data_IF_367876102640
#
_entry.id   IF_367876102640
#
_cell.length_a   1.000
_cell.length_b   1.000
_cell.length_c   1.000
_cell.angle_alpha   90.00
_cell.angle_beta   90.00
_cell.angle_gamma   90.00
#
_symmetry.space_group_name_H-M   'P 1'
#
loop_
_entity.id
_entity.type
_entity.pdbx_description
1 polymer ?
#
# COMPACT_ATOMS: atom_id res chain seq x y z
N UNK A 1 -24.18 18.29 4.55
CA UNK A 1 -23.68 17.19 4.75
C UNK A 1 -22.69 16.82 4.26
N UNK A 2 -21.28 16.96 4.94
CA UNK A 2 -19.94 17.05 4.41
C UNK A 2 -19.74 15.36 3.79
N UNK A 3 -19.74 14.79 2.40
CA UNK A 3 -20.11 13.70 1.91
C UNK A 3 -18.75 13.01 2.02
N UNK A 4 -18.60 11.88 3.15
CA UNK A 4 -17.35 11.19 3.75
C UNK A 4 -16.73 10.11 2.38
N UNK A 5 -15.60 11.11 1.78
CA UNK A 5 -14.89 10.74 0.52
C UNK A 5 -14.28 9.73 1.28
N UNK A 6 -14.80 8.40 1.15
CA UNK A 6 -13.82 7.22 1.12
C UNK A 6 -13.41 7.31 0.76
N UNK A 7 -11.78 7.41 0.35
CA UNK A 7 -10.67 6.60 -0.71
C UNK A 7 -11.36 4.77 -0.81
N UNK A 8 -11.51 4.69 -2.28
CA UNK A 8 -11.12 3.03 -1.93
C UNK A 8 -10.00 2.22 -1.63
N UNK A 9 -10.43 0.98 -1.13
CA UNK A 9 -9.15 0.25 -0.74
C UNK A 9 -8.43 -0.28 -2.10
N UNK A 10 -7.30 0.57 -2.05
CA UNK A 10 -6.39 0.27 -3.29
C UNK A 10 -5.17 -0.53 -2.78
N UNK A 11 -4.26 -1.92 -3.13
CA UNK A 11 -3.55 -2.13 -3.41
C UNK A 11 -2.38 -1.95 -4.06
N UNK A 12 -1.14 -0.87 -3.17
CA UNK A 12 -0.08 0.00 -4.37
C UNK A 12 0.55 -1.46 -5.05
N UNK A 13 1.10 -2.54 -4.43
CA UNK A 13 1.88 -3.47 -5.13
C UNK A 13 0.74 -4.25 -6.32
N UNK A 14 -0.23 -4.06 -6.50
CA UNK A 14 -1.75 -4.61 -7.01
C UNK A 14 -1.36 -3.48 -8.49
N UNK A 15 -1.45 -2.48 -7.81
CA UNK A 15 -1.53 -1.08 -8.94
C UNK A 15 0.04 -0.67 -9.77
N UNK A 16 0.87 -0.77 -9.02
CA UNK A 16 2.16 -0.67 -9.47
C UNK A 16 2.78 -2.34 -9.89
N UNK A 17 1.65 -3.34 -10.45
CA UNK A 17 1.95 -4.71 -11.14
C UNK A 17 3.56 -5.52 -10.93
N UNK A 18 3.59 -5.16 -9.50
CA UNK A 18 4.52 -6.06 -8.84
C UNK A 18 4.45 -7.25 -8.59
N UNK A 19 5.45 -8.06 -9.44
CA UNK A 19 5.28 -9.63 -9.37
C UNK A 19 5.29 -10.49 -8.12
N UNK A 20 6.94 -10.02 -7.80
CA UNK A 20 7.34 -10.30 -6.71
C UNK A 20 7.21 -9.46 -5.56
N UNK A 21 7.45 -10.10 -4.35
CA UNK A 21 7.81 -8.64 -3.03
C UNK A 21 9.22 -9.76 -2.13
N UNK A 22 10.12 -8.73 -2.53
CA UNK A 22 11.54 -9.45 -1.76
C UNK A 22 11.82 -8.31 -0.33
N UNK A 23 11.99 -9.70 0.75
CA UNK A 23 12.49 -9.10 2.35
C UNK A 23 13.21 -8.16 2.24
N UNK A 24 14.04 -8.37 1.15
CA UNK A 24 15.01 -7.24 1.17
C UNK A 24 14.79 -5.35 0.95
N UNK A 25 13.21 -5.34 0.19
CA UNK A 25 13.31 -3.92 -0.17
C UNK A 25 12.77 -3.37 1.14
N UNK A 26 13.20 -3.03 2.30
CA UNK A 26 13.11 -2.83 3.31
C UNK A 26 12.46 -1.63 2.95
N UNK A 27 12.80 -0.63 2.15
CA UNK A 27 12.47 1.06 2.29
C UNK A 27 10.50 0.62 1.69
N UNK A 28 10.17 -0.11 1.12
CA UNK A 28 8.70 -0.37 1.09
C UNK A 28 8.07 -0.98 2.27
N UNK A 29 8.53 -2.11 2.54
CA UNK A 29 7.86 -2.69 3.43
C UNK A 29 8.17 -2.16 5.09
N UNK A 30 8.29 -1.12 5.29
CA UNK A 30 8.57 -0.34 6.23
C UNK A 30 7.51 0.72 6.46
N UNK A 31 6.85 0.84 5.29
CA UNK A 31 5.60 2.13 5.32
C UNK A 31 4.29 1.24 5.55
N UNK A 32 4.19 0.18 5.67
CA UNK A 32 3.25 -0.83 5.59
C UNK A 32 3.59 -1.79 7.30
N UNK A 33 4.48 -1.55 8.51
CA UNK A 33 4.40 -1.87 9.42
C UNK A 33 4.03 -0.43 10.32
N UNK A 34 2.84 -0.33 11.08
CA UNK A 34 2.27 0.70 12.56
C UNK A 34 3.04 -0.39 13.37
N UNK A 35 3.98 0.69 14.17
CA UNK A 35 4.11 0.52 15.84
C UNK A 35 3.45 -0.38 16.30
#
# INVERSE_FOLDING_TARGET
>A
MARFYRRRKFCRFTAEKVAYIDYKDIDTLKQYITE
#
